data_IF_582933504388
#
_entry.id   IF_582933504388
#
_cell.length_a   1.000
_cell.length_b   1.000
_cell.length_c   1.000
_cell.angle_alpha   90.00
_cell.angle_beta   90.00
_cell.angle_gamma   90.00
#
_symmetry.space_group_name_H-M   'P 1'
#
loop_
_entity.id
_entity.type
_entity.pdbx_description
1 polymer ?
#
# COMPACT_ATOMS: atom_id res chain seq x y z
N UNK A 1 -6.48 16.43 13.08
CA UNK A 1 -6.49 17.55 12.11
C UNK A 1 -7.85 17.80 11.60
N UNK A 2 -7.50 17.03 10.72
CA UNK A 2 -8.94 16.91 9.71
C UNK A 2 -10.54 17.14 9.95
N UNK A 3 -10.65 15.67 11.61
CA UNK A 3 -11.83 15.70 11.91
C UNK A 3 -12.88 16.50 12.70
N UNK A 4 -11.48 17.25 13.40
CA UNK A 4 -11.66 18.43 14.23
C UNK A 4 -12.17 19.88 13.71
N UNK A 5 -11.44 20.38 12.08
CA UNK A 5 -11.10 21.47 11.78
C UNK A 5 -11.90 21.10 9.99
N UNK A 6 -12.26 21.96 9.80
CA UNK A 6 -13.12 21.79 8.36
C UNK A 6 -12.33 23.19 7.58
N UNK A 7 -11.43 22.71 7.01
CA UNK A 7 -10.76 23.72 6.12
C UNK A 7 -11.20 24.08 5.16
N UNK A 8 -11.88 23.51 4.19
CA UNK A 8 -12.80 23.74 3.49
C UNK A 8 -14.14 22.59 3.23
N UNK A 9 -15.46 23.46 3.64
CA UNK A 9 -16.82 22.43 3.70
C UNK A 9 -17.26 22.73 2.30
N UNK A 10 -16.82 22.33 0.87
CA UNK A 10 -17.31 21.39 -0.24
C UNK A 10 -18.01 20.71 0.32
N UNK A 11 -19.56 20.98 0.31
CA UNK A 11 -20.13 19.54 0.36
C UNK A 11 -19.46 18.47 -0.36
N UNK A 12 -19.33 17.81 0.18
CA UNK A 12 -18.60 16.48 -0.15
C UNK A 12 -20.24 15.62 -1.37
N UNK A 13 -20.38 15.96 -2.58
CA UNK A 13 -21.10 15.82 -3.27
C UNK A 13 -21.06 14.65 -4.09
N UNK A 14 -21.97 14.01 -3.63
CA UNK A 14 -22.33 12.42 -3.75
C UNK A 14 -21.94 12.02 -5.25
N UNK A 15 -20.75 12.41 -5.53
CA UNK A 15 -20.58 11.81 -7.28
C UNK A 15 -19.77 10.60 -7.30
N UNK A 16 -20.68 10.20 -7.97
CA UNK A 16 -20.10 8.14 -8.64
C UNK A 16 -20.26 7.45 -7.15
N UNK A 17 -21.57 7.22 -6.66
CA UNK A 17 -21.37 6.19 -5.69
C UNK A 17 -23.40 5.59 -6.17
N UNK A 18 -23.56 5.87 -7.08
CA UNK A 18 -24.95 5.55 -7.30
C UNK A 18 -25.44 3.90 -7.55
N UNK A 19 -24.29 3.09 -7.57
CA UNK A 19 -24.26 1.65 -6.98
C UNK A 19 -24.67 1.77 -5.69
N UNK A 20 -23.93 2.76 -4.72
CA UNK A 20 -24.21 2.33 -3.00
C UNK A 20 -25.42 2.98 -2.60
N UNK A 21 -26.13 3.74 -3.38
CA UNK A 21 -27.30 4.25 -3.13
C UNK A 21 -28.32 3.61 -3.46
N UNK A 22 -28.22 2.33 -4.33
CA UNK A 22 -29.03 1.15 -5.06
C UNK A 22 -28.73 0.30 -3.64
N UNK A 23 -28.12 0.22 -2.98
CA UNK A 23 -28.06 -1.56 -2.55
C UNK A 23 -28.97 -0.68 -0.95
N UNK A 24 -29.78 -1.10 -0.69
CA UNK A 24 -30.68 -0.91 0.52
C UNK A 24 -30.07 -1.26 2.05
N UNK A 25 -29.00 -2.00 2.28
CA UNK A 25 -28.59 -2.46 3.07
C UNK A 25 -27.50 -1.25 3.67
N UNK A 26 -26.65 -0.69 2.44
CA UNK A 26 -25.78 0.12 2.53
C UNK A 26 -26.60 1.80 3.32
N UNK A 27 -27.83 1.68 2.61
CA UNK A 27 -28.62 2.98 2.72
C UNK A 27 -29.49 2.83 4.07
N UNK A 28 -29.80 1.72 4.33
CA UNK A 28 -29.95 1.26 5.74
C UNK A 28 -28.71 1.76 6.71
N UNK A 29 -27.38 1.04 6.27
CA UNK A 29 -26.73 1.61 7.12
C UNK A 29 -26.07 3.38 7.38
N UNK A 30 -26.26 3.72 6.17
CA UNK A 30 -25.56 5.35 6.28
C UNK A 30 -26.76 5.81 7.31
N UNK A 31 -28.60 5.60 7.16
CA UNK A 31 -29.38 6.08 8.16
C UNK A 31 -28.64 6.42 9.27
N UNK A 32 -28.52 4.77 10.14
CA UNK A 32 -28.45 4.62 11.36
C UNK A 32 -27.12 4.29 11.91
N UNK A 33 -25.59 4.99 11.19
CA UNK A 33 -24.70 4.63 11.42
C UNK A 33 -24.16 5.04 12.42
N UNK A 34 -24.82 6.16 13.35
CA UNK A 34 -24.31 6.70 14.63
C UNK A 34 -25.04 5.61 15.90
N UNK A 35 -26.25 5.05 15.35
CA UNK A 35 -27.32 4.61 16.04
C UNK A 35 -26.32 2.86 16.18
N UNK A 36 -26.18 2.65 15.35
CA UNK A 36 -25.52 1.16 15.20
C UNK A 36 -24.31 1.10 15.75
N UNK A 37 -22.98 2.12 15.63
CA UNK A 37 -22.05 2.30 16.54
C UNK A 37 -21.88 2.69 17.85
N UNK A 38 -23.01 3.58 18.10
CA UNK A 38 -23.13 3.56 19.45
C UNK A 38 -23.27 2.25 20.09
N UNK A 39 -24.47 1.09 19.91
CA UNK A 39 -24.71 0.21 20.41
C UNK A 39 -23.81 -1.01 20.13
N UNK A 40 -23.47 -0.93 18.81
CA UNK A 40 -22.12 -2.13 18.69
C UNK A 40 -21.08 -1.53 19.70
N UNK A 41 -20.77 -0.19 19.58
CA UNK A 41 -19.59 0.45 20.31
C UNK A 41 -19.52 0.16 21.82
N UNK A 42 -20.31 0.43 22.55
CA UNK A 42 -20.74 0.83 24.23
C UNK A 42 -22.14 0.08 24.48
N UNK A 43 -22.57 -0.16 24.25
CA UNK A 43 -23.82 -0.72 24.70
C UNK A 43 -23.29 -2.34 24.91
N UNK A 44 -23.65 -3.01 23.55
CA UNK A 44 -23.01 -4.23 23.49
C UNK A 44 -21.94 -4.81 24.16
N UNK A 45 -20.48 -4.42 24.62
CA UNK A 45 -19.91 -4.58 25.01
C UNK A 45 -19.77 -4.36 27.30
N UNK A 46 -20.70 -3.29 27.40
CA UNK A 46 -21.44 -2.92 28.73
C UNK A 46 -22.09 -4.31 29.03
N UNK A 47 -23.01 -4.23 28.18
CA UNK A 47 -24.29 -5.62 28.80
C UNK A 47 -23.33 -6.85 28.58
N UNK A 48 -22.88 -7.06 27.61
CA UNK A 48 -22.09 -8.37 27.76
C UNK A 48 -20.90 -8.03 28.93
N UNK A 49 -20.22 -7.83 29.31
CA UNK A 49 -19.58 -7.26 30.43
C UNK A 49 -20.42 -7.43 31.92
N UNK A 50 -21.81 -6.91 32.21
CA UNK A 50 -22.56 -6.70 32.66
C UNK A 50 -22.98 -8.40 33.16
N UNK A 51 -23.03 -9.13 32.28
CA UNK A 51 -23.64 -10.90 32.18
C UNK A 51 -22.47 -11.65 32.56
N UNK A 52 -21.37 -11.04 32.95
CA UNK A 52 -20.14 -11.20 33.10
C UNK A 52 -19.63 -11.54 34.27
N UNK A 53 -19.72 -10.18 35.05
CA UNK A 53 -19.13 -10.07 36.52
C UNK A 53 -20.55 -9.00 36.90
N UNK A 54 -21.72 -8.27 36.69
CA UNK A 54 -22.38 -8.02 37.50
C UNK A 54 -21.88 -6.62 37.21
N UNK A 55 -22.07 -5.18 38.17
CA UNK A 55 -22.20 -3.98 37.45
C UNK A 55 -20.53 -3.40 37.29
N UNK A 56 -19.70 -4.35 37.64
CA UNK A 56 -18.03 -4.26 37.50
C UNK A 56 -17.94 -5.02 36.30
N UNK A 57 -17.97 -5.67 35.85
CA UNK A 57 -18.03 -6.27 34.68
C UNK A 57 -18.52 -5.06 33.43
N UNK A 58 -19.66 -4.55 33.72
CA UNK A 58 -20.28 -3.30 32.94
C UNK A 58 -19.25 -2.45 32.89
N UNK A 59 -19.16 -1.91 33.94
CA UNK A 59 -17.92 -0.33 33.46
C UNK A 59 -16.95 -1.22 32.62
N UNK A 60 -16.73 -2.54 33.10
CA UNK A 60 -14.54 -3.09 32.62
C UNK A 60 -15.46 -3.20 31.24
N UNK A 61 -16.44 -3.80 31.04
CA UNK A 61 -17.12 -3.89 29.11
C UNK A 61 -17.03 -2.36 28.72
N UNK A 62 -17.93 -1.27 29.30
CA UNK A 62 -18.05 -0.08 28.69
C UNK A 62 -16.38 0.60 28.88
N UNK A 63 -15.76 0.37 29.74
CA UNK A 63 -13.90 1.30 29.48
C UNK A 63 -13.15 0.60 28.15
N UNK A 64 -13.34 -0.94 28.39
CA UNK A 64 -11.94 -1.51 27.92
C UNK A 64 -12.72 -1.93 25.99
N UNK A 65 -13.51 -3.40 26.27
CA UNK A 65 -14.07 -3.28 24.76
C UNK A 65 -14.74 -1.87 24.74
N UNK A 66 -15.37 -1.15 24.60
CA UNK A 66 -16.02 0.13 24.43
C UNK A 66 -14.97 1.48 24.16
N UNK A 67 -15.18 1.91 25.05
CA UNK A 67 -14.02 3.31 24.93
C UNK A 67 -12.27 3.00 24.68
N UNK A 68 -11.71 2.00 25.25
CA UNK A 68 -10.23 1.45 24.45
C UNK A 68 -10.27 1.59 23.46
N UNK A 69 -10.78 0.13 23.45
CA UNK A 69 -10.62 -0.65 21.82
C UNK A 69 -10.84 0.86 20.60
N UNK A 70 -12.06 1.47 21.06
CA UNK A 70 -12.33 2.68 19.91
C UNK A 70 -11.02 3.44 19.79
N UNK A 71 -10.37 4.07 20.77
CA UNK A 71 -9.62 5.17 20.55
C UNK A 71 -8.46 4.12 19.88
N UNK A 72 -8.16 3.15 19.95
CA UNK A 72 -7.17 2.10 19.37
C UNK A 72 -7.38 2.28 18.00
N UNK A 73 -8.50 1.52 17.68
CA UNK A 73 -9.24 1.54 16.24
C UNK A 73 -9.03 2.73 15.96
N UNK A 74 -9.77 3.81 16.01
CA UNK A 74 -9.28 5.27 15.58
C UNK A 74 -8.20 5.34 15.04
N UNK A 75 -7.14 5.63 15.99
CA UNK A 75 -5.65 5.71 15.69
C UNK A 75 -4.96 5.49 14.82
N UNK A 76 -5.22 3.31 14.85
CA UNK A 76 -4.91 2.97 13.46
C UNK A 76 -5.60 3.35 12.40
N UNK A 77 -6.68 3.40 12.52
CA UNK A 77 -7.30 3.85 10.96
C UNK A 77 -6.62 5.44 10.21
N UNK A 78 -6.62 6.29 11.54
CA UNK A 78 -6.00 7.65 11.31
C UNK A 78 -3.89 7.55 10.66
N UNK A 79 -3.53 6.37 11.22
CA UNK A 79 -2.10 6.05 10.81
C UNK A 79 -2.11 5.97 9.16
N UNK A 80 -3.13 5.15 8.85
CA UNK A 80 -3.40 5.50 6.98
C UNK A 80 -3.18 6.57 6.57
N UNK A 81 -4.13 7.40 7.15
CA UNK A 81 -4.05 8.65 6.16
C UNK A 81 -2.89 9.35 6.38
N UNK A 82 -1.72 9.05 7.87
CA UNK A 82 -0.90 9.55 7.71
C UNK A 82 0.61 9.46 7.95
N UNK A 83 0.68 8.30 8.28
CA UNK A 83 2.01 6.87 8.47
C UNK A 83 2.00 6.54 7.26
N UNK A 84 1.14 6.21 6.91
CA UNK A 84 1.49 5.36 5.61
C UNK A 84 1.88 6.52 3.83
N UNK A 85 1.73 7.81 4.49
CA UNK A 85 1.83 8.74 3.51
C UNK A 85 3.06 9.79 3.81
N UNK A 86 3.94 8.83 5.01
CA UNK A 86 5.31 9.98 5.54
C UNK A 86 6.25 8.71 5.37
N UNK A 87 6.00 7.32 5.94
CA UNK A 87 6.77 5.94 5.93
C UNK A 87 6.62 4.94 5.42
N UNK A 88 7.95 4.65 4.62
CA UNK A 88 7.62 3.06 3.97
C UNK A 88 8.90 3.53 2.84
N UNK A 89 8.20 2.60 1.81
CA UNK A 89 9.04 2.66 0.44
C UNK A 89 7.77 2.95 -0.65
N UNK A 90 7.70 3.39 -2.31
CA UNK A 90 6.85 3.20 -3.07
C UNK A 90 7.28 2.76 -4.13
N UNK A 91 6.83 1.46 -4.17
CA UNK A 91 7.66 0.21 -5.28
C UNK A 91 6.73 0.66 -6.43
N UNK A 92 5.73 0.31 -6.32
CA UNK A 92 4.77 0.73 -7.67
C UNK A 92 4.43 2.21 -8.73
N UNK A 93 3.95 3.09 -7.75
CA UNK A 93 4.27 4.89 -7.99
C UNK A 93 4.40 6.00 -7.22
N UNK A 94 4.94 6.89 -7.63
CA UNK A 94 5.87 7.67 -7.16
C UNK A 94 4.91 9.16 -7.31
N UNK A 95 3.60 8.98 -7.94
CA UNK A 95 2.75 10.12 -8.73
C UNK A 95 1.81 10.29 -6.73
N UNK A 96 1.85 9.42 -6.69
CA UNK A 96 1.35 10.24 -4.71
C UNK A 96 2.33 10.13 -3.76
N UNK A 97 1.82 10.14 -2.88
CA UNK A 97 2.72 10.37 -1.00
C UNK A 97 2.27 9.01 -0.46
N UNK A 98 1.51 8.21 -1.14
CA UNK A 98 1.61 6.75 -0.25
C UNK A 98 2.31 5.80 -0.32
N UNK A 99 2.86 4.90 0.74
CA UNK A 99 4.03 4.62 0.89
C UNK A 99 3.15 3.14 1.56
N UNK A 100 4.31 1.96 1.24
CA UNK A 100 4.32 0.69 2.07
C UNK A 100 5.06 0.32 2.93
N UNK A 101 4.60 0.02 3.97
CA UNK A 101 5.15 -0.51 5.20
C UNK A 101 4.87 -1.41 5.89
N UNK A 102 5.35 -2.55 6.28
CA UNK A 102 4.98 -3.96 6.83
C UNK A 102 4.38 -3.49 8.49
N UNK A 103 5.46 -2.62 8.77
CA UNK A 103 4.96 -2.02 10.81
C UNK A 103 3.79 -1.57 10.13
N UNK A 104 3.61 -0.99 9.20
CA UNK A 104 2.04 0.03 9.36
C UNK A 104 1.19 -1.01 9.12
N UNK A 105 0.96 -2.11 8.05
CA UNK A 105 0.34 -3.22 7.53
C UNK A 105 -0.02 -4.11 8.85
N UNK A 106 0.99 -4.77 9.76
CA UNK A 106 0.52 -4.86 10.98
C UNK A 106 -0.72 -4.48 11.94
N UNK A 107 -0.01 -2.90 11.80
CA UNK A 107 -1.36 -2.39 12.89
C UNK A 107 -2.24 -2.20 12.17
N UNK A 108 -2.85 -2.26 10.82
CA UNK A 108 -3.88 -1.43 9.98
C UNK A 108 -4.71 -2.50 9.68
N UNK A 109 -3.32 -3.90 9.88
CA UNK A 109 -4.40 -4.99 9.33
C UNK A 109 -4.43 -5.09 7.71
N UNK A 110 -3.58 -4.79 7.31
CA UNK A 110 -2.65 -4.92 5.61
C UNK A 110 -3.02 -3.83 4.92
N UNK A 111 -3.56 -2.75 5.73
CA UNK A 111 -3.76 -1.51 4.80
C UNK A 111 -2.26 -0.46 4.65
N UNK A 112 -1.00 -0.89 5.19
CA UNK A 112 -0.10 -0.64 5.29
C UNK A 112 0.68 -0.58 4.08
N UNK A 113 0.30 -1.38 3.05
CA UNK A 113 0.39 -1.68 1.46
C UNK A 113 -0.33 -0.38 0.74
N UNK A 114 0.00 0.43 1.22
CA UNK A 114 -0.90 1.93 0.74
C UNK A 114 -0.50 2.28 -0.68
N UNK A 115 0.83 2.32 -1.16
CA UNK A 115 1.49 2.54 -2.60
C UNK A 115 0.52 1.66 -3.12
N UNK A 116 0.79 -0.02 -2.91
CA UNK A 116 0.17 -0.58 -4.06
C UNK A 116 -1.57 -0.19 -3.91
N UNK A 117 -1.40 -0.12 -2.98
CA UNK A 117 -3.74 -0.07 -3.08
C UNK A 117 -3.80 1.54 -3.79
N UNK A 118 -2.79 2.42 -3.72
CA UNK A 118 -3.21 3.57 -4.43
C UNK A 118 -3.12 3.37 -5.68
N UNK A 119 -1.91 2.35 -6.16
CA UNK A 119 -1.77 2.35 -7.93
C UNK A 119 -3.19 1.28 -8.55
N UNK A 120 -3.05 0.58 -7.27
CA UNK A 120 -4.28 -1.07 -8.32
C UNK A 120 -5.41 -0.71 -6.89
N UNK A 121 -6.24 0.14 -6.75
CA UNK A 121 -7.71 0.67 -5.87
C UNK A 121 -8.57 -0.64 -6.40
N UNK A 122 -8.36 -1.40 -7.41
CA UNK A 122 -9.48 -2.03 -7.94
C UNK A 122 -9.50 -3.70 -7.53
N UNK A 123 -7.90 -3.83 -7.09
CA UNK A 123 -7.61 -5.21 -6.61
C UNK A 123 -7.95 -5.03 -5.48
N UNK A 124 -8.77 -6.29 -4.72
CA UNK A 124 -9.04 -6.67 -3.56
C UNK A 124 -7.76 -7.18 -2.17
N UNK A 125 -7.09 -6.88 -2.71
CA UNK A 125 -5.73 -7.12 -2.02
C UNK A 125 -4.98 -5.84 -1.54
N UNK A 126 -4.81 -5.35 -0.51
CA UNK A 126 -3.14 -4.42 -0.08
C UNK A 126 -2.35 -5.10 -0.36
N UNK A 127 -1.83 -6.14 0.70
CA UNK A 127 -0.90 -6.72 -0.10
C UNK A 127 -0.45 -8.22 -1.07
N UNK A 128 0.08 -8.34 -1.88
CA UNK A 128 -0.27 -8.86 -2.77
C UNK A 128 0.95 -9.64 -3.33
N UNK A 129 2.19 -9.82 -2.63
CA UNK A 129 3.35 -11.08 -2.18
C UNK A 129 2.90 -11.79 -0.99
N UNK A 130 3.53 -13.06 -1.62
CA UNK A 130 2.98 -14.48 -0.49
C UNK A 130 3.53 -13.84 1.14
N UNK A 131 5.15 -13.09 1.37
CA UNK A 131 5.31 -12.91 2.45
C UNK A 131 4.67 -11.42 3.21
N UNK A 132 3.15 -10.66 2.46
CA UNK A 132 2.57 -9.40 2.85
C UNK A 132 1.40 -9.73 3.93
N UNK A 133 1.46 -9.39 5.17
CA UNK A 133 0.86 -9.76 5.86
C UNK A 133 -0.72 -8.74 5.50
N UNK A 134 -1.70 -9.20 5.38
CA UNK A 134 -2.67 -8.98 5.06
C UNK A 134 -3.79 -10.14 5.50
N UNK A 135 -4.38 -9.75 6.59
CA UNK A 135 -5.54 -10.72 7.54
C UNK A 135 -6.86 -10.08 6.06
N UNK A 136 -6.85 -8.82 6.01
CA UNK A 136 -8.50 -9.21 5.10
C UNK A 136 -8.42 -9.62 3.84
N UNK A 137 -7.29 -9.62 3.20
CA UNK A 137 -7.20 -10.49 1.99
C UNK A 137 -7.28 -11.64 2.29
N UNK A 138 -6.90 -12.13 3.35
CA UNK A 138 -7.49 -13.74 4.08
C UNK A 138 -8.41 -14.40 3.85
N UNK A 139 -8.77 -13.11 4.45
CA UNK A 139 -10.47 -13.22 5.26
C UNK A 139 -11.49 -13.33 4.17
N UNK A 140 -11.16 -12.53 3.36
CA UNK A 140 -12.34 -12.03 1.76
C UNK A 140 -11.70 -13.56 1.34
N UNK A 141 -10.50 -13.87 1.00
CA UNK A 141 -10.38 -15.27 0.06
C UNK A 141 -11.24 -16.38 0.87
N UNK A 142 -10.82 -16.56 2.09
CA UNK A 142 -11.62 -17.65 3.10
C UNK A 142 -13.18 -17.69 2.79
N UNK A 143 -14.02 -16.28 2.69
CA UNK A 143 -15.07 -16.32 2.51
C UNK A 143 -15.94 -16.62 0.82
N UNK A 144 -14.72 -16.45 -0.01
CA UNK A 144 -14.83 -16.64 -1.54
C UNK A 144 -15.40 -18.52 -1.55
N UNK A 145 -14.26 -18.93 -0.78
CA UNK A 145 -14.38 -20.28 -0.83
C UNK A 145 -15.26 -21.21 -0.07
N UNK A 146 -16.11 -20.53 1.03
CA UNK A 146 -17.46 -20.92 1.65
C UNK A 146 -18.75 -20.29 0.54
N UNK A 147 -18.56 -19.80 -0.79
CA UNK A 147 -19.02 -18.67 -1.47
C UNK A 147 -20.02 -17.80 -0.48
N UNK A 148 -19.87 -16.71 0.34
CA UNK A 148 -19.91 -15.66 0.56
C UNK A 148 -20.05 -14.17 -0.35
N UNK A 149 -18.44 -14.87 -0.81
CA UNK A 149 -18.06 -13.79 -1.64
C UNK A 149 -17.66 -14.21 -2.84
N UNK A 150 -18.10 -13.73 -4.12
CA UNK A 150 -17.66 -14.02 -5.77
C UNK A 150 -16.93 -12.88 -6.34
N UNK A 151 -16.06 -13.43 -7.70
CA UNK A 151 -15.90 -12.15 -8.67
C UNK A 151 -14.43 -11.40 -7.67
N UNK A 152 -13.58 -12.00 -7.26
CA UNK A 152 -12.81 -11.37 -6.39
C UNK A 152 -11.58 -10.81 -7.81
N UNK A 153 -11.67 -9.50 -7.49
CA UNK A 153 -10.68 -8.64 -8.56
C UNK A 153 -9.23 -8.91 -8.56
N UNK A 154 -8.43 -8.98 -9.20
CA UNK A 154 -7.27 -9.21 -9.32
C UNK A 154 -6.45 -8.51 -10.18
N UNK A 155 -5.44 -7.93 -9.88
CA UNK A 155 -4.47 -7.38 -10.79
C UNK A 155 -3.56 -8.35 -11.33
N UNK A 156 -3.28 -8.66 -12.88
CA UNK A 156 -2.35 -9.28 -13.63
C UNK A 156 -1.14 -9.19 -13.14
N UNK A 157 -0.16 -10.37 -12.53
CA UNK A 157 0.86 -10.11 -12.31
C UNK A 157 1.95 -9.10 -12.94
N UNK A 158 1.92 -9.78 -14.47
CA UNK A 158 2.74 -9.13 -15.31
C UNK A 158 2.62 -6.97 -15.10
N UNK A 159 1.35 -6.86 -14.82
CA UNK A 159 0.72 -4.98 -14.90
C UNK A 159 1.66 -5.02 -13.24
N UNK A 160 1.45 -5.76 -12.55
CA UNK A 160 2.42 -4.94 -11.04
C UNK A 160 3.61 -5.60 -11.14
N UNK A 161 4.23 -6.13 -11.97
CA UNK A 161 5.83 -6.33 -12.22
C UNK A 161 6.42 -5.14 -13.28
N UNK A 162 5.53 -4.81 -14.15
CA UNK A 162 5.78 -3.31 -15.10
C UNK A 162 5.80 -2.27 -14.29
N UNK A 163 4.68 -2.18 -13.24
CA UNK A 163 4.88 -1.01 -12.29
C UNK A 163 6.07 -1.40 -11.59
N UNK A 164 6.84 -1.84 -11.14
CA UNK A 164 7.53 -1.83 -10.54
C UNK A 164 9.15 -1.82 -10.97
N UNK A 165 8.76 -2.32 -11.98
CA UNK A 165 10.04 -1.95 -13.05
C UNK A 165 10.04 -0.73 -13.56
N UNK A 166 9.16 0.45 -13.84
CA UNK A 166 8.86 1.45 -14.47
C UNK A 166 9.03 2.48 -12.71
N UNK A 167 9.18 2.08 -11.98
CA UNK A 167 9.71 3.15 -10.57
C UNK A 167 10.63 2.86 -10.51
N UNK A 168 11.04 1.65 -10.38
CA UNK A 168 12.42 1.63 -10.31
C UNK A 168 13.80 2.64 -11.55
N UNK A 169 13.09 2.00 -12.46
CA UNK A 169 14.21 2.83 -13.84
C UNK A 169 13.56 4.61 -13.77
N UNK A 170 12.68 5.07 -12.79
CA UNK A 170 12.32 6.21 -12.54
C UNK A 170 12.88 6.67 -11.77
N UNK A 171 13.45 5.92 -10.65
CA UNK A 171 14.28 6.24 -9.34
C UNK A 171 16.10 6.23 -10.08
N UNK A 172 16.65 4.83 -10.67
CA UNK A 172 17.44 5.20 -11.11
C UNK A 172 17.85 6.08 -12.08
N UNK A 173 16.58 6.90 -12.77
CA UNK A 173 17.16 8.12 -13.77
C UNK A 173 16.98 8.91 -12.91
N UNK A 174 16.96 9.55 -12.11
CA UNK A 174 16.29 10.40 -11.16
C UNK A 174 18.22 10.43 -10.23
N UNK A 175 18.39 9.23 -9.84
CA UNK A 175 19.93 9.14 -9.14
C UNK A 175 20.99 9.64 -10.25
N UNK A 176 20.77 9.33 -11.47
CA UNK A 176 21.62 9.19 -12.49
C UNK A 176 21.97 10.31 -12.99
N UNK A 177 20.90 10.89 -13.20
CA UNK A 177 20.66 13.01 -13.74
C UNK A 177 21.26 13.69 -12.38
N UNK A 178 21.29 13.22 -10.79
CA UNK A 178 21.35 14.00 -9.80
C UNK A 178 22.91 13.56 -9.93
N UNK A 179 23.41 12.73 -9.50
CA UNK A 179 24.77 12.20 -9.90
C UNK A 179 26.06 12.81 -10.61
N UNK A 180 25.42 12.84 -11.86
CA UNK A 180 26.07 13.59 -13.42
C UNK A 180 25.94 15.01 -12.95
N UNK A 181 25.27 15.75 -12.49
CA UNK A 181 25.14 17.22 -11.93
C UNK A 181 25.99 17.88 -10.88
N UNK A 182 26.65 16.80 -10.00
CA UNK A 182 27.14 17.02 -8.81
C UNK A 182 28.58 17.36 -9.68
N UNK A 183 29.62 17.84 -8.90
CA UNK A 183 31.00 18.17 -8.96
C UNK A 183 31.94 17.52 -9.63
N UNK A 184 33.06 17.42 -10.80
CA UNK A 184 33.77 17.01 -11.22
C UNK A 184 34.44 16.27 -10.23
N UNK A 185 34.63 17.02 -8.81
CA UNK A 185 35.58 16.26 -7.72
C UNK A 185 35.01 15.17 -7.23
N UNK A 186 33.84 15.09 -6.97
CA UNK A 186 32.89 13.48 -6.39
C UNK A 186 33.44 12.56 -7.47
N UNK A 187 33.15 12.93 -8.81
CA UNK A 187 32.94 12.04 -10.45
C UNK A 187 34.51 11.10 -10.11
N UNK A 188 35.37 11.46 -9.52
CA UNK A 188 37.01 11.50 -9.32
C UNK A 188 37.43 10.13 -8.70
N UNK A 189 36.55 9.59 -7.39
CA UNK A 189 36.23 8.50 -6.73
C UNK A 189 35.66 7.14 -7.35
N UNK A 190 36.69 5.95 -7.59
CA UNK A 190 36.44 5.14 -8.45
C UNK A 190 34.98 4.45 -8.10
N UNK A 191 34.97 4.45 -6.88
CA UNK A 191 34.12 3.68 -5.54
C UNK A 191 32.68 4.13 -6.70
N UNK A 192 32.17 5.81 -6.36
CA UNK A 192 30.96 6.37 -7.25
C UNK A 192 30.98 6.20 -8.42
N UNK A 193 32.20 6.14 -9.56
CA UNK A 193 32.17 5.82 -10.60
C UNK A 193 31.41 4.45 -11.56
N UNK A 194 32.09 3.51 -10.34
CA UNK A 194 31.12 1.97 -10.16
C UNK A 194 30.31 1.85 -10.43
N UNK A 195 29.58 2.36 -9.03
CA UNK A 195 28.04 2.62 -8.67
C UNK A 195 27.47 3.46 -10.08
N UNK A 196 27.89 4.51 -10.25
CA UNK A 196 27.04 5.16 -11.04
C UNK A 196 27.35 4.37 -12.45
N UNK A 197 27.87 4.01 -13.61
CA UNK A 197 28.07 3.01 -14.52
C UNK A 197 26.94 1.75 -13.84
N UNK A 198 26.73 0.82 -12.49
CA UNK A 198 26.30 -0.01 -12.20
C UNK A 198 24.81 0.31 -12.08
N UNK A 199 24.46 1.87 -11.80
CA UNK A 199 22.92 2.14 -11.64
C UNK A 199 22.05 2.69 -13.32
N UNK A 200 23.55 2.98 -14.56
CA UNK A 200 23.38 3.18 -15.67
C UNK A 200 23.30 1.69 -16.75
N UNK A 201 23.69 0.98 -15.79
CA UNK A 201 23.31 -0.33 -16.72
C UNK A 201 22.32 -0.93 -16.42
N UNK A 202 21.54 -0.83 -15.12
CA UNK A 202 20.36 -1.50 -14.41
C UNK A 202 19.56 -0.64 -15.27
N UNK A 203 19.34 0.55 -15.20
CA UNK A 203 18.33 1.50 -15.78
C UNK A 203 18.16 1.07 -17.15
N UNK A 204 19.10 0.41 -18.33
CA UNK A 204 19.43 0.20 -19.54
C UNK A 204 18.79 -1.58 -19.56
N UNK A 205 18.80 -2.33 -18.67
CA UNK A 205 18.58 -3.78 -18.09
C UNK A 205 16.92 -3.21 -18.14
N UNK A 206 16.86 -2.59 -17.46
CA UNK A 206 15.27 -2.40 -17.03
C UNK A 206 14.41 -1.81 -18.19
N UNK A 207 14.58 -0.99 -18.65
CA UNK A 207 13.98 -0.40 -19.94
C UNK A 207 14.30 -1.54 -20.83
N UNK A 208 14.35 -2.48 -21.14
CA UNK A 208 14.49 -3.42 -22.12
C UNK A 208 13.43 -4.53 -21.36
N UNK A 209 13.64 -4.78 -20.25
CA UNK A 209 12.52 -5.77 -19.41
C UNK A 209 11.09 -5.21 -20.01
N UNK A 210 11.21 -3.46 -19.89
CA UNK A 210 9.42 -2.94 -19.47
C UNK A 210 9.56 -2.81 -20.88
N UNK A 211 10.05 -2.66 -22.13
CA UNK A 211 9.55 -2.87 -23.76
C UNK A 211 9.25 -4.35 -23.91
N UNK A 212 9.68 -4.91 -23.75
CA UNK A 212 9.51 -6.29 -23.69
C UNK A 212 8.09 -7.27 -22.88
N UNK A 213 7.82 -6.50 -21.72
CA UNK A 213 6.79 -6.81 -20.83
C UNK A 213 5.06 -6.11 -21.27
N UNK A 214 5.81 -4.60 -21.35
CA UNK A 214 4.80 -4.23 -22.63
C UNK A 214 4.24 -4.96 -23.40
N UNK A 215 5.05 -4.82 -24.74
CA UNK A 215 4.69 -5.86 -25.87
C UNK A 215 4.17 -7.26 -25.31
N UNK A 216 3.97 -7.87 -24.80
CA UNK A 216 3.73 -9.10 -24.24
C UNK A 216 1.92 -8.51 -23.54
N UNK A 217 1.86 -7.52 -22.77
CA UNK A 217 0.46 -7.29 -21.93
C UNK A 217 0.10 -6.78 -23.54
N UNK A 218 0.11 -6.13 -24.38
CA UNK A 218 -0.32 -5.61 -25.69
C UNK A 218 -1.20 -6.90 -26.65
N UNK A 219 -0.31 -7.74 -26.69
CA UNK A 219 -0.24 -8.97 -27.33
C UNK A 219 -1.07 -9.74 -26.76
N UNK A 220 -1.48 -9.87 -25.43
CA UNK A 220 -2.03 -10.72 -24.24
C UNK A 220 -1.58 -12.01 -24.38
N UNK A 221 -0.60 -12.25 -24.50
CA UNK A 221 0.00 -13.40 -24.40
C UNK A 221 0.63 -13.68 -23.11
N UNK A 222 -0.07 -14.75 -22.87
CA UNK A 222 0.48 -14.57 -20.65
C UNK A 222 1.46 -15.54 -20.79
N UNK A 223 2.68 -14.69 -19.50
CA UNK A 223 3.49 -15.44 -19.22
C UNK A 223 3.66 -16.93 -18.89
N UNK A 224 4.33 -17.82 -18.97
CA UNK A 224 4.27 -19.41 -18.96
C UNK A 224 4.97 -18.80 -16.91
N UNK A 225 4.30 -19.56 -15.89
CA UNK A 225 4.74 -19.49 -14.69
C UNK A 225 6.11 -19.42 -14.73
N UNK A 226 6.55 -20.67 -15.51
CA UNK A 226 8.32 -20.53 -15.06
C UNK A 226 9.03 -19.03 -15.88
N UNK A 227 8.42 -18.93 -17.09
CA UNK A 227 9.19 -17.43 -17.35
C UNK A 227 8.41 -16.49 -16.69
N UNK A 228 7.88 -16.25 -15.84
CA UNK A 228 7.50 -15.40 -14.73
C UNK A 228 8.11 -15.29 -13.70
N UNK A 229 8.56 -16.45 -13.22
CA UNK A 229 9.16 -16.54 -11.88
C UNK A 229 10.25 -16.89 -12.46
N UNK A 230 11.50 -17.06 -13.40
CA UNK A 230 12.56 -16.33 -13.49
C UNK A 230 12.84 -15.02 -13.98
N UNK A 231 12.08 -14.13 -14.31
CA UNK A 231 12.55 -13.09 -15.06
C UNK A 231 11.68 -12.39 -13.52
N UNK A 232 11.09 -12.49 -12.52
CA UNK A 232 11.01 -12.03 -11.39
C UNK A 232 11.93 -11.82 -10.35
N UNK A 233 12.86 -13.04 -10.38
CA UNK A 233 13.99 -13.28 -10.00
C UNK A 233 15.17 -12.27 -10.19
N UNK A 234 15.50 -12.10 -11.90
CA UNK A 234 16.11 -11.14 -12.10
C UNK A 234 15.75 -9.99 -11.91
N UNK A 235 15.04 -9.18 -12.43
CA UNK A 235 14.42 -7.94 -11.77
C UNK A 235 14.47 -7.88 -10.40
N UNK A 236 14.43 -8.35 -9.31
CA UNK A 236 14.69 -8.38 -8.04
C UNK A 236 15.78 -8.43 -7.80
N UNK A 237 16.85 -9.09 -8.68
CA UNK A 237 18.63 -9.22 -8.68
C UNK A 237 18.91 -7.86 -9.10
N UNK A 238 18.55 -7.46 -10.13
CA UNK A 238 18.71 -6.17 -10.45
C UNK A 238 18.44 -4.83 -9.56
N UNK A 239 17.09 -5.00 -8.92
CA UNK A 239 16.80 -4.13 -7.79
C UNK A 239 17.81 -4.27 -7.06
N UNK A 240 17.81 -4.75 -6.11
CA UNK A 240 19.15 -5.06 -5.30
C UNK A 240 20.32 -4.24 -5.90
N UNK A 241 20.68 -4.86 -6.97
CA UNK A 241 22.29 -3.67 -7.58
C UNK A 241 21.84 -2.74 -7.27
N UNK A 242 20.64 -1.98 -7.93
CA UNK A 242 20.32 -0.63 -8.35
C UNK A 242 20.56 0.04 -6.71
N UNK A 243 19.42 -0.59 -6.23
CA UNK A 243 19.07 -0.34 -5.20
C UNK A 243 20.96 -0.41 -3.43
N UNK A 244 21.36 -1.01 -3.49
CA UNK A 244 22.82 -1.21 -3.32
C UNK A 244 23.69 0.24 -3.56
N UNK A 245 23.56 0.50 -4.80
CA UNK A 245 24.68 1.49 -5.76
C UNK A 245 23.78 2.77 -5.41
N UNK A 246 22.87 3.03 -5.77
CA UNK A 246 22.31 4.14 -5.48
C UNK A 246 22.36 4.64 -3.50
N UNK A 247 22.39 3.82 -2.78
CA UNK A 247 22.86 3.78 -1.37
C UNK A 247 24.43 4.41 -0.98
N UNK A 248 24.85 4.00 -1.95
CA UNK A 248 26.53 4.64 -2.25
C UNK A 248 26.79 5.79 -2.75
N UNK A 249 25.87 6.36 -3.32
CA UNK A 249 25.71 7.52 -3.86
C UNK A 249 24.60 8.53 -3.43
N UNK A 250 23.70 8.37 -2.19
CA UNK A 250 23.16 8.82 -1.50
C UNK A 250 24.05 9.20 -0.44
N UNK A 251 25.00 8.69 0.33
CA UNK A 251 25.71 8.59 0.82
C UNK A 251 26.93 9.67 0.48
N UNK A 252 27.17 9.72 -0.43
CA UNK A 252 28.91 10.59 -0.83
C UNK A 252 28.10 12.25 -0.90
N UNK A 253 26.80 12.22 -0.44
CA UNK A 253 26.29 13.43 0.08
C UNK A 253 25.48 14.64 -1.41
N UNK A 254 25.09 13.70 -2.65
CA UNK A 254 24.72 13.47 -3.25
C UNK A 254 23.02 14.59 -3.09
N UNK A 255 22.46 15.36 -3.20
CA UNK A 255 21.59 15.76 -3.07
C UNK A 255 20.29 15.23 -3.49
N UNK A 256 19.71 14.19 -3.14
CA UNK A 256 18.67 13.18 -3.56
C UNK A 256 17.35 12.96 -2.30
N UNK A 257 17.02 14.22 -2.30
CA UNK A 257 15.20 14.44 -1.56
C UNK A 257 14.86 14.02 -2.55
#
# INVERSE_FOLDING_TARGET
GWLLLKLKPEQAERKNVGDLQKDPLVVWQDKYCHWIGACVGFVVPTVLGYFHAGVVGALGGLLIPGVARLVFVQHMTFFINSLCHCIGTRPYSSDCTARDSMIMAFFTFGEGYHNYHHEFQHDYRNGVKPWQFDPTKWTIWLLSKVGLTSQLRRVPAEKILLAEIEEMRRTASRVTQKAESATQDLLQDLSIKDALSAVKQGYQDLEEYSKQLRSMITQQVGLSKSKAKLWANDVHCLFRKIDCNVKILERAQLPIG
#
